data_IF_863281154416
#
_entry.id   IF_863281154416
#
_cell.length_a   1.000
_cell.length_b   1.000
_cell.length_c   1.000
_cell.angle_alpha   90.00
_cell.angle_beta   90.00
_cell.angle_gamma   90.00
#
_symmetry.space_group_name_H-M   'P 1'
#
loop_
_entity.id
_entity.type
_entity.pdbx_description
1 polymer ?
#
# COMPACT_ATOMS: atom_id res chain seq x y z
N UNK A 1 19.75 2.80 9.96
CA UNK A 1 18.75 3.03 10.36
C UNK A 1 17.30 2.05 9.66
N UNK A 2 16.82 1.56 10.22
CA UNK A 2 15.98 0.62 9.56
C UNK A 2 14.47 1.27 8.62
N UNK A 3 14.28 0.42 7.70
CA UNK A 3 13.05 1.31 6.59
C UNK A 3 11.94 1.09 8.19
N UNK A 4 11.47 0.44 8.68
CA UNK A 4 10.58 0.70 9.84
C UNK A 4 10.48 1.56 10.58
N UNK A 5 12.01 2.67 10.93
CA UNK A 5 11.82 3.77 11.31
C UNK A 5 11.46 5.00 10.67
N UNK A 6 11.78 4.76 9.36
CA UNK A 6 11.22 5.97 8.39
C UNK A 6 9.89 5.81 8.34
N UNK A 7 9.05 4.70 8.00
CA UNK A 7 8.05 4.50 7.80
C UNK A 7 6.83 4.70 9.17
N UNK A 8 7.52 4.90 10.30
CA UNK A 8 7.05 5.05 11.81
C UNK A 8 6.91 6.76 11.97
N UNK A 9 7.87 7.33 11.28
CA UNK A 9 8.13 8.74 11.20
C UNK A 9 7.57 9.94 9.98
N UNK A 10 7.06 8.66 8.96
CA UNK A 10 6.61 9.14 7.83
C UNK A 10 4.72 9.34 8.38
N UNK A 11 4.10 8.60 9.41
CA UNK A 11 3.20 7.83 9.56
C UNK A 11 2.92 9.14 11.18
N UNK A 12 3.74 9.02 11.97
CA UNK A 12 3.42 10.56 12.61
C UNK A 12 3.29 12.01 11.82
N UNK A 13 4.43 12.17 10.91
CA UNK A 13 3.76 13.31 9.89
C UNK A 13 2.79 13.56 9.28
N UNK A 14 2.48 12.37 8.81
CA UNK A 14 0.98 12.46 8.30
C UNK A 14 -0.40 12.56 9.22
N UNK A 15 -0.29 12.05 10.15
CA UNK A 15 -1.55 12.33 11.38
C UNK A 15 -1.14 14.01 11.72
N UNK A 16 0.12 14.27 11.93
CA UNK A 16 0.17 16.34 11.97
C UNK A 16 -0.74 16.67 10.73
N UNK A 17 0.28 15.85 9.09
CA UNK A 17 -0.57 17.24 8.35
C UNK A 17 -2.35 17.30 7.23
N UNK A 18 -2.26 15.76 7.99
CA UNK A 18 -3.59 15.84 7.59
C UNK A 18 -5.05 15.83 8.26
N UNK A 19 -4.56 16.08 9.49
CA UNK A 19 -5.50 16.81 10.15
C UNK A 19 -6.29 17.90 9.88
N UNK A 20 -7.24 17.15 9.12
CA UNK A 20 -8.20 17.76 8.19
C UNK A 20 -9.81 17.75 9.34
N UNK A 21 -10.09 18.70 10.25
CA UNK A 21 -11.34 18.42 10.60
C UNK A 21 -12.63 17.78 9.83
N UNK A 22 -13.24 16.28 9.97
CA UNK A 22 -13.94 16.30 9.40
C UNK A 22 -15.12 17.02 8.93
N UNK A 23 -15.31 16.93 7.39
CA UNK A 23 -16.13 18.01 7.02
C UNK A 23 -17.15 17.12 6.13
N UNK A 24 -16.86 15.92 6.61
CA UNK A 24 -18.45 14.86 6.35
C UNK A 24 -18.96 14.44 7.81
N UNK A 25 -19.52 15.16 8.07
CA UNK A 25 -20.64 14.23 8.98
C UNK A 25 -21.19 12.79 8.67
N UNK A 26 -20.57 11.99 8.47
CA UNK A 26 -21.19 10.53 7.92
C UNK A 26 -22.58 10.38 9.06
N UNK A 27 -23.35 10.64 8.72
CA UNK A 27 -24.76 10.39 9.41
C UNK A 27 -24.60 8.65 9.09
N UNK A 28 -23.62 7.95 9.59
CA UNK A 28 -24.21 6.33 9.85
C UNK A 28 -24.07 6.22 11.00
N UNK A 29 -25.57 5.71 11.76
CA UNK A 29 -26.02 5.82 13.05
C UNK A 29 -24.94 4.09 13.37
N UNK A 30 -23.70 4.86 14.08
CA UNK A 30 -22.86 3.79 14.87
C UNK A 30 -23.22 3.18 15.97
N UNK A 31 -23.93 2.32 16.29
CA UNK A 31 -24.83 2.18 17.23
C UNK A 31 -23.75 1.27 18.27
N UNK A 32 -22.73 1.45 18.68
CA UNK A 32 -21.77 1.13 19.34
C UNK A 32 -20.41 1.70 19.53
N UNK A 33 -19.79 2.36 20.83
CA UNK A 33 -18.49 2.83 20.62
C UNK A 33 -17.15 2.13 20.43
N UNK A 34 -17.18 0.76 20.21
CA UNK A 34 -16.63 -0.19 19.78
C UNK A 34 -16.25 -0.09 18.02
N UNK A 35 -17.50 0.14 17.69
CA UNK A 35 -17.41 0.07 15.93
C UNK A 35 -16.85 1.80 15.54
N UNK A 36 -17.19 2.71 16.46
CA UNK A 36 -16.51 3.89 15.87
C UNK A 36 -14.40 3.62 16.03
N UNK A 37 -13.96 3.00 16.73
CA UNK A 37 -13.09 2.46 17.13
C UNK A 37 -12.23 1.49 15.88
N UNK A 38 -13.40 1.05 15.08
CA UNK A 38 -12.70 -0.08 14.34
C UNK A 38 -12.80 0.59 12.94
N UNK A 39 -14.00 1.73 12.67
CA UNK A 39 -13.95 2.57 11.19
C UNK A 39 -12.55 3.39 11.39
N UNK A 40 -12.28 4.27 12.88
CA UNK A 40 -11.41 5.14 12.79
C UNK A 40 -10.01 4.14 12.20
N UNK A 41 -9.54 2.97 12.91
CA UNK A 41 -8.58 2.28 12.33
C UNK A 41 -8.61 1.97 11.00
N UNK A 42 -9.59 1.58 10.69
CA UNK A 42 -9.84 1.27 9.09
C UNK A 42 -9.60 2.22 7.64
N UNK A 43 -10.41 3.05 8.42
CA UNK A 43 -10.03 4.98 7.46
C UNK A 43 -8.06 5.10 8.17
N UNK A 44 -7.46 5.43 9.39
CA UNK A 44 -6.32 5.77 9.37
C UNK A 44 -5.31 4.22 8.59
N UNK A 45 -5.62 3.41 8.54
CA UNK A 45 -5.08 2.08 7.91
C UNK A 45 -5.12 2.18 5.92
N UNK A 46 -6.26 2.81 5.66
CA UNK A 46 -6.84 3.03 4.00
C UNK A 46 -5.36 4.39 3.61
N UNK A 47 -5.72 5.15 4.80
CA UNK A 47 -4.48 6.26 4.20
C UNK A 47 -2.72 6.27 4.39
N UNK A 48 -2.83 5.23 5.18
CA UNK A 48 -1.09 4.74 5.24
C UNK A 48 -1.42 3.94 3.95
N UNK A 49 -1.80 3.60 3.67
CA UNK A 49 -2.03 2.67 2.54
C UNK A 49 -1.70 3.09 1.15
N UNK A 50 -2.66 4.64 1.07
CA UNK A 50 -2.82 5.74 -0.09
C UNK A 50 -1.00 6.17 -0.21
N UNK A 51 -0.72 6.52 0.91
CA UNK A 51 0.77 7.30 0.78
C UNK A 51 2.08 6.46 0.51
N UNK A 52 1.57 4.88 0.18
CA UNK A 52 2.95 4.08 0.03
C UNK A 52 2.30 3.22 -1.38
N UNK A 53 2.93 3.40 -2.53
CA UNK A 53 2.26 3.08 -3.95
C UNK A 53 3.59 2.16 -4.39
N UNK A 54 3.60 1.52 -4.58
CA UNK A 54 4.96 0.75 -5.33
C UNK A 54 4.64 0.33 -7.01
N UNK A 55 5.03 1.00 -8.36
CA UNK A 55 4.93 0.86 -9.53
C UNK A 55 6.10 -0.43 -9.65
N UNK A 56 5.93 -1.45 -10.27
CA UNK A 56 6.81 -2.37 -11.12
C UNK A 56 6.38 -3.09 -12.32
N UNK A 57 7.45 -3.30 -13.04
CA UNK A 57 7.70 -4.02 -14.05
C UNK A 57 8.50 -4.94 -14.55
N UNK A 58 7.49 -6.64 -14.70
CA UNK A 58 8.11 -7.68 -14.67
C UNK A 58 8.25 -8.37 -16.12
N UNK A 59 8.53 -9.55 -16.52
CA UNK A 59 8.18 -10.19 -17.52
C UNK A 59 7.50 -11.71 -17.45
N UNK A 60 7.25 -11.64 -15.83
CA UNK A 60 6.28 -13.14 -15.19
C UNK A 60 4.76 -12.59 -15.51
N UNK A 61 4.20 -13.68 -16.11
CA UNK A 61 2.73 -13.71 -16.07
C UNK A 61 2.21 -14.32 -14.52
N UNK A 62 2.57 -14.98 -14.09
CA UNK A 62 2.56 -15.21 -12.45
C UNK A 62 1.65 -13.39 -11.99
N UNK A 63 2.12 -12.64 -11.50
CA UNK A 63 0.97 -11.54 -11.02
C UNK A 63 -0.20 -11.25 -11.81
N UNK A 64 -0.74 -11.19 -10.49
CA UNK A 64 -2.37 -10.92 -10.75
C UNK A 64 -3.01 -10.02 -9.39
N UNK A 65 -4.06 -9.32 -10.06
CA UNK A 65 -4.86 -8.33 -9.29
C UNK A 65 -5.17 -9.53 -7.88
N UNK A 66 -4.90 -8.71 -7.08
CA UNK A 66 -5.21 -9.14 -5.57
C UNK A 66 -4.28 -9.91 -4.83
N UNK A 67 -3.34 -10.44 -5.44
CA UNK A 67 -1.80 -11.12 -4.85
C UNK A 67 -1.19 -10.42 -4.17
N UNK A 68 -0.65 -11.46 -3.10
CA UNK A 68 0.62 -10.95 -2.67
C UNK A 68 2.59 -10.79 -3.10
N UNK A 69 3.01 -9.65 -2.99
CA UNK A 69 4.33 -9.47 -3.57
C UNK A 69 5.24 -9.08 -2.45
N UNK A 70 6.32 -9.50 -2.52
CA UNK A 70 7.59 -9.24 -2.00
C UNK A 70 8.41 -8.31 -2.51
N UNK A 71 8.62 -7.26 -2.68
CA UNK A 71 9.44 -6.11 -2.67
C UNK A 71 11.26 -5.49 -1.92
N UNK A 72 11.38 -7.00 -2.86
CA UNK A 72 13.35 -7.57 -2.29
C UNK A 72 14.30 -6.56 -2.68
N UNK A 73 15.51 -5.92 -1.74
CA UNK A 73 16.37 -5.68 -2.92
C UNK A 73 17.60 -6.11 -2.94
N UNK A 74 18.65 -6.43 -3.47
CA UNK A 74 19.59 -6.81 -4.33
C UNK A 74 20.73 -6.77 -2.63
N UNK A 75 21.24 -7.83 -2.33
CA UNK A 75 21.86 -8.63 -1.05
C UNK A 75 23.21 -7.20 -1.42
N UNK A 76 23.60 -6.49 -2.43
CA UNK A 76 24.74 -5.53 -2.52
C UNK A 76 24.38 -4.64 -2.32
N UNK A 77 22.80 -4.10 -2.07
CA UNK A 77 22.62 -3.00 -1.52
C UNK A 77 22.43 -2.48 0.26
N UNK A 78 22.53 -3.52 0.89
CA UNK A 78 22.15 -3.56 2.45
C UNK A 78 21.08 -3.33 2.58
N UNK A 79 19.67 -3.45 1.87
CA UNK A 79 18.46 -2.56 2.37
C UNK A 79 17.31 -3.79 3.14
N UNK A 80 17.03 -3.44 3.82
CA UNK A 80 15.79 -3.73 4.27
C UNK A 80 14.51 -4.43 2.78
N UNK A 81 13.85 -5.36 3.21
CA UNK A 81 12.86 -5.60 2.02
C UNK A 81 11.95 -4.41 2.48
N UNK A 82 11.14 -4.10 1.35
CA UNK A 82 10.16 -3.10 2.04
C UNK A 82 8.87 -4.02 2.26
N UNK A 83 8.59 -5.48 2.33
CA UNK A 83 7.83 -6.16 2.89
C UNK A 83 6.74 -6.11 1.96
N UNK A 84 5.32 -6.49 2.02
CA UNK A 84 4.40 -7.57 1.61
C UNK A 84 3.30 -6.71 1.05
N UNK A 85 3.26 -6.41 -0.30
CA UNK A 85 2.23 -5.57 -0.98
C UNK A 85 1.15 -6.14 -1.77
N UNK A 86 0.12 -6.07 -1.76
CA UNK A 86 -1.08 -6.05 -2.66
C UNK A 86 -1.35 -5.88 -3.63
N UNK A 87 -1.47 -6.52 -4.93
CA UNK A 87 -1.49 -6.29 -6.01
C UNK A 87 -3.04 -5.43 -6.62
N UNK A 88 -2.70 -4.29 -7.00
CA UNK A 88 -4.69 -3.69 -7.17
C UNK A 88 -4.53 -3.36 -8.66
N UNK A 89 -3.53 -3.24 -9.47
CA UNK A 89 -3.52 -2.90 -10.86
C UNK A 89 -2.86 -3.84 -11.58
N UNK A 90 -3.01 -4.06 -12.60
CA UNK A 90 -2.00 -5.07 -13.88
C UNK A 90 -2.14 -4.84 -15.15
N UNK A 91 -1.66 -4.41 -16.30
CA UNK A 91 -1.67 -4.39 -17.38
C UNK A 91 -1.05 -5.46 -18.04
N UNK A 92 -1.52 -6.18 -18.66
CA UNK A 92 -0.63 -7.40 -19.59
C UNK A 92 -0.26 -7.11 -20.49
N UNK A 93 1.11 -6.98 -21.47
CA UNK A 93 1.32 -6.31 -22.81
C UNK A 93 1.95 -7.46 -23.69
N UNK A 94 1.72 -8.12 -24.60
CA UNK A 94 2.37 -8.82 -25.64
C UNK A 94 2.71 -7.94 -26.75
N UNK A 95 3.65 -7.65 -26.91
CA UNK A 95 4.03 -7.12 -28.48
C UNK A 95 4.05 -8.24 -29.27
N UNK A 96 3.99 -7.21 -30.50
CA UNK A 96 4.09 -8.37 -32.08
C UNK A 96 5.29 -9.79 -32.22
N UNK A 97 6.31 -9.80 -31.30
CA UNK A 97 7.29 -10.37 -31.29
C UNK A 97 7.00 -11.43 -30.31
N UNK A 98 6.04 -11.56 -29.77
CA UNK A 98 5.50 -12.38 -28.55
C UNK A 98 6.53 -11.99 -27.59
N UNK A 99 6.83 -11.01 -27.11
CA UNK A 99 7.74 -10.31 -25.90
C UNK A 99 6.89 -10.58 -24.51
N UNK A 100 6.27 -10.83 -23.84
CA UNK A 100 5.39 -10.42 -22.88
C UNK A 100 6.11 -9.66 -21.53
N UNK A 101 5.31 -8.40 -21.15
CA UNK A 101 6.04 -7.71 -20.49
C UNK A 101 4.16 -7.33 -19.72
N UNK A 102 5.06 -7.25 -18.16
CA UNK A 102 3.05 -6.72 -17.34
C UNK A 102 3.65 -5.23 -16.77
N UNK A 103 3.08 -4.42 -16.20
CA UNK A 103 3.23 -2.80 -14.99
C UNK A 103 2.23 -3.46 -14.55
N UNK A 104 2.50 -3.32 -12.82
CA UNK A 104 1.30 -3.19 -11.94
C UNK A 104 1.36 -2.45 -11.32
N UNK A 105 0.80 -2.18 -10.41
CA UNK A 105 0.36 -1.15 -9.07
C UNK A 105 0.30 -1.76 -7.84
N UNK A 106 0.69 -1.98 -6.67
CA UNK A 106 0.88 -2.40 -5.44
C UNK A 106 0.62 -1.43 -4.20
N UNK A 107 -0.26 -1.99 -3.05
CA UNK A 107 -0.16 -1.25 -2.10
C UNK A 107 0.29 -1.98 -0.86
N UNK A 108 0.50 -1.56 0.33
CA UNK A 108 1.18 -2.22 1.57
C UNK A 108 0.38 -3.40 2.15
N UNK A 109 0.17 -4.49 2.28
CA UNK A 109 -0.71 -5.71 2.58
C UNK A 109 -1.32 -4.87 3.93
N UNK A 110 -0.63 -4.52 5.29
CA UNK A 110 -0.57 -4.30 6.21
C UNK A 110 -0.29 -2.88 6.34
N UNK A 111 -1.18 -1.83 6.04
CA UNK A 111 -0.40 -0.31 6.66
C UNK A 111 -0.14 -0.66 7.83
N UNK A 112 0.94 0.02 8.50
CA UNK A 112 1.18 0.23 10.24
C UNK A 112 0.56 0.86 10.88
#
# INVERSE_FOLDING_TARGET
ATGMTLLKKMVGTSDRLFNRKFLTELEAPVFQGSALSILSRKESTSYVSDMLKAEATTRTCRVRLGHYVNFNFPQTMNLCSLGQYVVTEVEHTVNRNGHYENRFTAYPSNPV
#
